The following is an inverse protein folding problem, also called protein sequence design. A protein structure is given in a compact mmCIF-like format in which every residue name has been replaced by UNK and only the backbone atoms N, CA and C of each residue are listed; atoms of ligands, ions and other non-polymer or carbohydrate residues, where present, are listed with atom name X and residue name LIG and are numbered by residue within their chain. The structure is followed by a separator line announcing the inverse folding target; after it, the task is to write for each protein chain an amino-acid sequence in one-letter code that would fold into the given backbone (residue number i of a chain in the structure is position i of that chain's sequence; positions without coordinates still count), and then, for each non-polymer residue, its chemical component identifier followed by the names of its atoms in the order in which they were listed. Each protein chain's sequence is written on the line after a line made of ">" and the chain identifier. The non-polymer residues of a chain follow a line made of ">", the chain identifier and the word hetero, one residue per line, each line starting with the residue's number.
data_IF_709222403116
#
_entry.id   IF_709222403116
#
_cell.length_a   1.000
_cell.length_b   1.000
_cell.length_c   1.000
_cell.angle_alpha   90.00
_cell.angle_beta   90.00
_cell.angle_gamma   90.00
#
_symmetry.space_group_name_H-M   'P 1'
#
loop_
_entity.id
_entity.type
_entity.pdbx_description
1 polymer ?
#
# COMPACT_ATOMS: atom_id res chain seq x y z
N UNK A 1 6.81 12.54 -35.57
CA UNK A 1 6.13 13.56 -34.52
C UNK A 1 4.81 12.68 -34.37
N UNK A 2 4.73 12.66 -33.15
CA UNK A 2 5.48 12.26 -32.05
C UNK A 2 5.24 11.16 -31.25
N UNK A 3 6.38 10.71 -30.98
CA UNK A 3 6.58 9.68 -29.79
C UNK A 3 6.00 9.58 -28.34
N UNK A 4 5.63 8.46 -27.86
CA UNK A 4 5.55 8.71 -26.33
C UNK A 4 4.18 9.47 -25.63
N UNK A 5 3.09 9.07 -25.61
CA UNK A 5 2.39 9.13 -24.27
C UNK A 5 1.59 8.22 -23.77
N UNK A 6 2.31 6.70 -23.90
CA UNK A 6 1.85 5.56 -22.87
C UNK A 6 2.14 5.90 -21.91
N UNK A 7 1.45 7.19 -21.03
CA UNK A 7 1.32 7.35 -19.88
C UNK A 7 1.21 6.09 -18.77
N UNK A 8 2.28 5.17 -18.35
CA UNK A 8 2.16 4.32 -17.61
C UNK A 8 0.83 4.44 -16.84
N UNK A 9 0.09 3.03 -17.80
CA UNK A 9 -1.16 2.50 -16.60
C UNK A 9 -0.96 2.21 -15.35
N UNK A 10 -1.11 3.09 -14.16
CA UNK A 10 -0.73 3.14 -12.79
C UNK A 10 -2.17 2.12 -12.11
N UNK A 11 -2.17 1.03 -12.30
CA UNK A 11 -3.23 -0.19 -11.37
C UNK A 11 -2.98 0.48 -10.19
N UNK A 12 -3.37 1.37 -9.65
CA UNK A 12 -3.42 2.12 -8.38
C UNK A 12 -4.67 1.43 -7.85
N UNK A 13 -4.67 0.62 -6.67
CA UNK A 13 -5.63 -0.03 -5.59
C UNK A 13 -6.64 1.46 -5.84
N UNK A 14 -7.77 1.52 -6.66
CA UNK A 14 -9.03 2.61 -6.56
C UNK A 14 -9.48 2.69 -5.27
N UNK A 15 -9.24 1.32 -4.61
CA UNK A 15 -10.69 1.51 -3.49
C UNK A 15 -10.28 -0.24 -2.34
N UNK A 16 -10.35 0.42 -1.32
CA UNK A 16 -9.98 -0.94 -0.37
C UNK A 16 -11.38 -1.26 -0.09
N UNK A 17 -11.81 -2.77 -0.67
CA UNK A 17 -12.77 -3.05 -0.25
C UNK A 17 -13.08 -4.22 1.47
N UNK A 18 -13.97 -4.59 1.68
CA UNK A 18 -13.92 -5.10 2.95
C UNK A 18 -13.24 -6.24 2.93
N UNK A 19 -13.30 -7.06 1.80
CA UNK A 19 -12.49 -8.50 1.88
C UNK A 19 -11.15 -8.43 1.95
N UNK A 20 -11.14 -7.05 0.47
CA UNK A 20 -9.35 -6.42 0.34
C UNK A 20 -9.13 -6.30 1.80
N UNK A 21 -9.82 -5.77 2.28
CA UNK A 21 -9.16 -5.14 3.84
C UNK A 21 -8.87 -6.42 4.86
N UNK A 22 -9.96 -7.30 4.86
CA UNK A 22 -9.50 -8.39 5.75
C UNK A 22 -8.69 -9.50 4.95
N UNK A 23 -8.17 -9.46 3.88
CA UNK A 23 -6.85 -10.52 3.53
C UNK A 23 -5.60 -9.38 3.78
N UNK A 24 -5.44 -8.15 3.45
CA UNK A 24 -4.22 -7.19 4.15
C UNK A 24 -3.74 -6.90 5.48
N UNK A 25 -5.33 -7.20 6.45
CA UNK A 25 -4.90 -7.49 7.93
C UNK A 25 -4.59 -8.63 7.83
N UNK A 26 -5.00 -9.75 7.52
CA UNK A 26 -4.57 -11.33 7.72
C UNK A 26 -3.60 -11.49 7.05
N UNK A 27 -2.75 -10.82 5.92
CA UNK A 27 -1.56 -10.87 5.60
C UNK A 27 -0.99 -10.68 6.24
N UNK A 28 -0.88 -9.39 7.16
CA UNK A 28 -0.06 -8.19 7.65
C UNK A 28 0.03 -9.10 9.03
N UNK A 29 -0.95 -9.72 10.08
CA UNK A 29 -0.84 -10.19 11.36
C UNK A 29 0.35 -11.82 10.95
N UNK A 30 -0.02 -12.78 9.81
CA UNK A 30 1.26 -13.10 9.34
C UNK A 30 2.89 -13.39 9.39
N UNK A 31 2.55 -11.70 8.92
CA UNK A 31 4.10 -11.37 8.64
C UNK A 31 4.92 -11.09 9.79
N UNK A 32 6.24 -11.06 10.16
CA UNK A 32 6.95 -10.15 11.22
C UNK A 32 7.98 -9.63 10.81
N UNK A 33 8.29 -8.49 11.58
CA UNK A 33 9.66 -7.62 11.52
C UNK A 33 9.80 -6.86 10.39
N UNK A 34 10.69 -7.11 9.40
CA UNK A 34 11.17 -6.19 8.52
C UNK A 34 10.06 -6.45 6.90
N UNK A 35 9.80 -7.78 7.17
CA UNK A 35 8.70 -8.41 5.97
C UNK A 35 7.75 -7.50 6.01
N UNK A 36 6.93 -7.85 7.28
CA UNK A 36 5.54 -6.82 7.68
C UNK A 36 5.51 -5.37 7.24
N UNK A 37 6.71 -4.54 7.50
CA UNK A 37 6.56 -3.36 6.96
C UNK A 37 7.14 -3.10 5.42
N UNK A 38 7.66 -4.05 5.07
CA UNK A 38 7.85 -4.04 3.27
C UNK A 38 6.64 -4.37 2.84
N UNK A 39 5.35 -5.59 3.24
CA UNK A 39 4.47 -5.61 2.30
C UNK A 39 3.40 -4.62 2.73
N UNK A 40 3.54 -3.78 3.98
CA UNK A 40 2.71 -2.71 4.74
C UNK A 40 3.53 -1.48 3.29
N UNK A 41 4.60 -1.27 3.19
CA UNK A 41 5.23 -0.56 2.34
C UNK A 41 5.02 0.01 0.59
N UNK A 42 4.81 -1.66 0.12
CA UNK A 42 4.49 -1.88 -1.23
C UNK A 42 3.04 -1.49 -1.66
N UNK A 43 1.95 -1.85 -0.63
CA UNK A 43 0.11 -1.42 -0.69
C UNK A 43 0.33 -0.28 -0.54
N UNK A 44 1.26 0.59 0.29
CA UNK A 44 0.85 2.15 0.34
C UNK A 44 1.08 2.53 -0.89
N UNK A 45 2.29 2.27 -1.32
CA UNK A 45 2.90 2.40 -2.85
C UNK A 45 2.00 2.27 -3.66
N UNK A 46 0.97 1.08 -3.77
CA UNK A 46 0.43 0.46 -4.67
C UNK A 46 -1.20 1.60 -5.09
N UNK A 47 -1.49 1.85 -3.28
CA UNK A 47 -2.29 3.58 -3.35
C UNK A 47 -2.04 3.99 -3.85
N UNK A 48 -0.78 4.66 -4.25
CA UNK A 48 -0.74 6.36 -5.32
C UNK A 48 -0.32 7.21 -4.15
N UNK A 49 -0.58 8.38 -4.75
CA UNK A 49 -0.84 9.40 -3.58
C UNK A 49 -2.01 9.47 -2.66
N UNK A 50 -1.40 9.64 -1.22
CA UNK A 50 -1.86 9.70 -0.03
C UNK A 50 -2.51 8.11 0.36
N UNK A 51 -1.78 7.31 0.10
CA UNK A 51 -2.17 5.99 0.27
C UNK A 51 -1.88 5.67 1.82
N UNK A 52 -0.92 6.54 2.20
CA UNK A 52 -0.72 6.32 3.85
C UNK A 52 -1.91 6.82 4.55
N UNK A 53 -2.39 7.87 4.26
CA UNK A 53 -3.37 8.72 4.82
C UNK A 53 -5.19 7.18 4.34
N UNK A 54 -5.06 6.43 3.32
CA UNK A 54 -6.41 5.96 3.26
C UNK A 54 -5.73 4.61 4.26
N UNK A 55 -4.66 4.03 4.17
CA UNK A 55 -4.18 3.07 4.65
C UNK A 55 -4.54 3.00 6.41
N UNK A 56 -4.60 4.44 7.00
CA UNK A 56 -4.66 4.27 8.18
C UNK A 56 -6.01 4.93 8.18
N UNK A 57 -7.11 5.46 7.54
CA UNK A 57 -8.10 5.31 7.73
C UNK A 57 -9.06 4.27 7.91
N UNK A 58 -9.05 3.54 6.21
CA UNK A 58 -9.58 2.04 5.87
C UNK A 58 -9.17 0.84 6.76
N UNK A 59 -7.74 0.35 6.82
CA UNK A 59 -7.17 -0.24 7.78
C UNK A 59 -6.48 -0.41 9.09
N UNK A 60 -6.63 1.04 9.28
CA UNK A 60 -6.13 1.23 10.90
C UNK A 60 -4.34 0.86 10.90
N UNK A 61 -3.68 1.22 9.71
CA UNK A 61 -1.91 1.17 10.13
C UNK A 61 -1.73 1.73 10.31
N UNK A 62 -0.68 1.80 11.25
CA UNK A 62 0.28 2.69 11.57
C UNK A 62 1.49 3.49 10.80
N UNK A 63 0.85 4.68 10.33
CA UNK A 63 1.67 5.56 9.49
C UNK A 63 3.32 5.50 9.94
N UNK A 64 3.95 5.52 10.85
CA UNK A 64 5.18 5.00 11.87
C UNK A 64 5.67 3.81 11.20
N UNK A 65 5.15 2.56 11.11
CA UNK A 65 5.22 1.34 10.75
C UNK A 65 6.00 1.49 9.27
N UNK A 66 4.99 1.98 8.43
CA UNK A 66 4.46 2.22 6.48
C UNK A 66 5.78 2.80 6.83
N UNK A 67 6.12 3.88 7.03
CA UNK A 67 7.26 4.79 6.72
C UNK A 67 8.60 4.11 7.25
N UNK A 68 8.52 3.13 8.01
CA UNK A 68 10.05 2.19 7.91
C UNK A 68 10.26 0.96 7.20
N UNK A 69 8.67 0.84 6.97
CA UNK A 69 8.96 -0.18 5.30
C UNK A 69 9.71 0.11 4.44
N UNK A 70 9.26 1.88 4.17
CA UNK A 70 9.95 2.40 2.61
C UNK A 70 10.89 2.98 3.11
N UNK A 71 11.83 3.32 4.07
CA UNK A 71 13.21 3.21 4.18
C UNK A 71 13.96 2.55 4.37
N UNK A 72 13.46 0.98 4.41
CA UNK A 72 14.22 -0.26 5.01
C UNK A 72 14.98 -0.71 3.31
#
# INVERSE_FOLDING_TARGET
>A
MDNQEQTTQYNAIVEITPELKEALNETRSKLKGSDQRRFMAQIVSALGPGGQSRAKRESGWNRNTIIKGVVL
#
